data_IF_377058805546
#
_entry.id   IF_377058805546
#
_cell.length_a   1.000
_cell.length_b   1.000
_cell.length_c   1.000
_cell.angle_alpha   90.00
_cell.angle_beta   90.00
_cell.angle_gamma   90.00
#
_symmetry.space_group_name_H-M   'P 1'
#
loop_
_entity.id
_entity.type
_entity.pdbx_description
1 polymer ?
#
# COMPACT_ATOMS: atom_id res chain seq x y z
N UNK A 1 1.36 -22.40 -26.67
CA UNK A 1 2.58 -22.46 -26.02
C UNK A 1 2.41 -21.69 -24.63
N UNK A 2 2.74 -21.85 -23.49
CA UNK A 2 2.86 -21.74 -22.43
C UNK A 2 3.64 -20.69 -22.17
N UNK A 3 3.35 -19.62 -22.09
CA UNK A 3 4.39 -18.70 -21.46
C UNK A 3 4.49 -18.41 -19.98
N UNK A 4 5.78 -18.93 -19.77
CA UNK A 4 6.00 -19.57 -17.90
C UNK A 4 5.51 -18.19 -17.28
N UNK A 5 4.34 -18.20 -16.79
CA UNK A 5 4.54 -16.81 -15.85
C UNK A 5 5.19 -16.47 -14.97
N UNK A 6 6.54 -15.49 -15.37
CA UNK A 6 7.63 -15.26 -14.07
C UNK A 6 6.85 -14.21 -13.38
N UNK A 7 7.10 -14.07 -12.01
CA UNK A 7 6.46 -13.49 -11.12
C UNK A 7 7.15 -11.88 -11.37
N UNK A 8 6.01 -11.12 -10.90
CA UNK A 8 6.65 -9.69 -11.48
C UNK A 8 6.96 -9.62 -9.81
N UNK A 9 8.06 -8.52 -9.29
CA UNK A 9 8.18 -8.07 -8.00
C UNK A 9 7.42 -6.92 -8.12
N UNK A 10 7.21 -6.72 -6.74
CA UNK A 10 6.26 -5.55 -6.81
C UNK A 10 6.48 -5.30 -5.08
N UNK A 11 7.00 -3.75 -4.45
CA UNK A 11 7.43 -3.16 -3.36
C UNK A 11 6.38 -2.27 -3.07
N UNK A 12 5.46 -2.87 -1.52
CA UNK A 12 4.44 -1.95 -0.90
C UNK A 12 5.27 -1.40 -0.11
N UNK A 13 5.32 0.16 0.22
CA UNK A 13 5.12 0.66 1.48
C UNK A 13 4.42 0.87 2.54
N UNK A 14 4.32 0.08 3.90
CA UNK A 14 3.33 0.96 4.62
C UNK A 14 4.32 2.05 5.53
N UNK A 15 3.52 3.35 5.26
CA UNK A 15 4.03 4.36 6.07
C UNK A 15 3.17 4.63 7.04
N UNK A 16 3.79 4.96 8.61
CA UNK A 16 2.83 5.34 9.55
C UNK A 16 3.47 6.44 9.99
N UNK A 17 2.44 7.40 10.74
CA UNK A 17 3.15 8.45 11.30
C UNK A 17 1.98 8.59 13.13
N UNK A 18 2.83 8.12 13.44
CA UNK A 18 2.00 7.74 14.54
C UNK A 18 1.59 8.86 15.81
N UNK A 19 2.42 9.84 15.74
CA UNK A 19 2.56 11.53 17.01
C UNK A 19 1.38 12.25 15.84
N UNK A 20 1.26 12.27 14.60
CA UNK A 20 0.45 12.97 14.02
C UNK A 20 -0.75 12.28 13.41
N UNK A 21 -0.78 11.24 13.09
CA UNK A 21 -1.65 10.50 12.43
C UNK A 21 -1.51 9.00 12.96
N UNK A 22 -2.13 8.99 14.00
CA UNK A 22 -2.30 7.79 15.27
C UNK A 22 -3.23 6.98 14.48
N UNK A 23 -2.67 5.68 14.50
CA UNK A 23 -3.82 4.41 13.73
C UNK A 23 -3.82 4.34 12.48
N UNK A 24 -3.19 5.73 11.44
CA UNK A 24 -3.06 5.71 10.12
C UNK A 24 -2.25 4.97 9.35
N UNK A 25 -2.54 4.97 7.95
CA UNK A 25 -0.97 4.46 7.13
C UNK A 25 -1.95 5.76 5.84
N UNK A 26 -0.60 5.80 5.36
CA UNK A 26 -0.46 6.74 4.12
C UNK A 26 -1.11 5.64 2.82
N UNK A 27 -1.99 6.54 2.21
CA UNK A 27 -2.51 5.91 1.25
C UNK A 27 -2.45 6.78 -0.20
N UNK A 28 -2.42 6.34 -1.21
CA UNK A 28 -2.75 6.79 -2.42
C UNK A 28 -3.66 6.84 -3.13
N UNK A 29 -4.35 7.89 -3.70
CA UNK A 29 -5.23 8.35 -4.32
C UNK A 29 -4.85 8.09 -6.29
N UNK A 30 -4.88 6.88 -6.71
CA UNK A 30 -4.45 6.27 -7.45
C UNK A 30 -5.61 6.45 -8.43
N UNK A 31 -5.11 7.31 -9.46
CA UNK A 31 -6.19 7.88 -11.03
C UNK A 31 -6.35 7.00 -12.34
N UNK A 32 -6.62 5.82 -11.44
CA UNK A 32 -7.02 4.80 -12.74
C UNK A 32 -5.85 4.06 -13.41
N UNK A 33 -6.86 2.64 -14.03
CA UNK A 33 -6.34 1.57 -13.46
C UNK A 33 -4.91 1.24 -15.32
N UNK A 34 -4.10 0.37 -15.08
CA UNK A 34 -3.33 -0.06 -16.22
C UNK A 34 -4.30 -1.26 -15.76
N UNK A 35 -5.50 -1.55 -17.02
CA UNK A 35 -6.16 -2.44 -17.63
C UNK A 35 -5.15 -2.80 -18.47
N UNK A 36 -4.10 -3.82 -18.42
CA UNK A 36 -3.27 -4.92 -18.48
C UNK A 36 -4.22 -6.14 -18.67
N UNK A 37 -5.38 -6.54 -19.77
CA UNK A 37 -5.77 -7.76 -19.84
C UNK A 37 -4.87 -8.69 -20.23
N UNK A 38 -3.55 -9.19 -19.26
CA UNK A 38 -3.06 -10.07 -18.85
C UNK A 38 -2.79 -10.55 -17.64
N UNK A 39 -3.34 -11.55 -17.37
CA UNK A 39 -3.23 -12.18 -15.98
C UNK A 39 -1.54 -12.25 -15.60
N UNK A 40 -1.55 -10.73 -14.43
CA UNK A 40 0.49 -10.73 -13.76
C UNK A 40 0.34 -11.42 -12.64
N UNK A 41 0.89 -12.00 -12.51
CA UNK A 41 1.45 -12.77 -11.42
C UNK A 41 2.46 -11.56 -10.77
N UNK A 42 1.86 -10.75 -9.42
CA UNK A 42 2.94 -10.23 -8.25
C UNK A 42 3.69 -11.04 -7.31
N UNK A 43 4.13 -10.87 -6.99
CA UNK A 43 5.05 -11.33 -5.40
C UNK A 43 4.88 -9.81 -4.96
N UNK A 44 4.72 -9.24 -3.49
CA UNK A 44 4.61 -7.83 -3.28
C UNK A 44 5.44 -8.36 -1.57
N UNK A 45 6.76 -7.63 -1.69
CA UNK A 45 7.27 -7.30 -0.70
C UNK A 45 6.49 -6.04 0.54
N UNK A 46 5.90 -6.47 1.93
CA UNK A 46 5.98 -5.25 2.27
C UNK A 46 6.73 -4.79 3.30
N UNK A 47 6.95 -3.48 3.23
CA UNK A 47 7.67 -2.47 3.92
C UNK A 47 7.25 -2.34 5.12
N UNK A 48 7.13 -1.90 6.33
CA UNK A 48 7.09 -0.34 7.01
C UNK A 48 7.82 0.25 7.42
N UNK A 49 7.73 1.64 7.47
CA UNK A 49 8.54 3.03 7.75
C UNK A 49 7.84 3.57 8.56
N UNK A 50 8.49 4.48 9.54
CA UNK A 50 7.90 5.55 10.44
C UNK A 50 8.47 6.51 10.13
N UNK A 51 7.30 7.34 10.10
CA UNK A 51 7.86 9.12 9.73
C UNK A 51 8.31 9.87 11.17
N UNK A 52 9.03 10.39 11.52
CA UNK A 52 9.87 11.63 12.62
C UNK A 52 9.11 12.77 12.58
N UNK A 53 9.68 13.70 11.76
CA UNK A 53 10.02 14.86 11.40
C UNK A 53 8.45 15.19 10.50
N UNK A 54 8.23 16.89 10.94
CA UNK A 54 7.21 17.18 10.66
C UNK A 54 7.09 17.43 8.73
N UNK A 55 8.05 16.53 8.29
CA UNK A 55 7.79 17.18 6.92
C UNK A 55 6.27 16.81 5.71
N UNK A 56 6.18 17.77 4.88
CA UNK A 56 4.92 17.94 4.34
C UNK A 56 5.14 16.69 2.98
N UNK A 57 4.02 16.12 2.65
CA UNK A 57 3.43 15.36 1.50
C UNK A 57 3.49 16.05 0.32
N UNK A 58 4.12 15.82 -0.84
CA UNK A 58 4.23 15.79 -2.02
C UNK A 58 4.02 14.90 -3.39
N UNK A 59 3.40 15.06 -3.76
CA UNK A 59 2.78 13.96 -5.00
C UNK A 59 3.67 14.53 -6.24
N UNK A 60 5.23 13.67 -6.32
CA UNK A 60 6.24 13.58 -7.16
C UNK A 60 5.77 13.19 -8.38
N UNK A 61 4.72 12.25 -8.51
CA UNK A 61 4.35 11.75 -9.49
C UNK A 61 2.63 11.98 -10.27
N UNK A 62 2.19 12.94 -10.68
CA UNK A 62 0.54 13.31 -10.79
C UNK A 62 0.06 13.08 -11.70
N UNK A 63 1.05 11.92 -12.39
CA UNK A 63 0.35 11.45 -13.47
C UNK A 63 0.47 9.70 -13.23
N UNK A 64 0.48 9.44 -12.16
CA UNK A 64 0.28 8.19 -11.58
C UNK A 64 -0.44 8.11 -10.65
N UNK A 65 -0.52 9.37 -9.59
CA UNK A 65 -1.12 9.23 -8.35
C UNK A 65 -1.91 10.87 -7.99
N UNK A 66 -2.88 11.21 -7.79
CA UNK A 66 -3.64 12.28 -7.56
C UNK A 66 -2.90 13.09 -6.42
N UNK A 67 -3.42 12.04 -5.31
CA UNK A 67 -2.73 12.71 -4.17
C UNK A 67 -2.29 11.44 -2.94
N UNK A 68 -2.21 12.38 -1.96
CA UNK A 68 -1.22 10.94 -0.85
C UNK A 68 -2.55 11.19 0.56
N UNK A 69 -3.00 10.43 1.28
CA UNK A 69 -3.80 10.74 2.10
C UNK A 69 -3.51 9.73 3.38
N UNK A 70 -3.94 10.01 4.77
CA UNK A 70 -3.65 9.49 5.94
C UNK A 70 -5.58 9.00 5.72
N UNK A 71 -5.25 7.64 5.81
CA UNK A 71 -6.35 6.58 6.37
C UNK A 71 -6.01 5.71 7.40
N UNK A 72 -7.32 5.75 8.05
CA UNK A 72 -7.10 5.03 9.45
C UNK A 72 -7.11 3.66 9.07
N UNK A 73 -6.22 2.54 9.21
CA UNK A 73 -6.32 0.95 9.34
C UNK A 73 -7.80 0.38 9.34
N UNK A 74 -8.13 0.66 10.17
CA UNK A 74 -9.74 0.04 10.15
C UNK A 74 -10.87 0.71 9.48
N UNK A 75 -10.56 1.39 8.41
CA UNK A 75 -11.22 1.79 7.68
C UNK A 75 -10.58 1.64 5.68
N UNK A 76 -9.92 0.94 6.09
CA UNK A 76 -9.32 0.10 4.43
C UNK A 76 -9.81 -0.47 3.91
N UNK A 77 -10.84 -1.74 4.49
CA UNK A 77 -11.22 -2.47 3.59
C UNK A 77 -12.77 -1.77 3.08
N UNK A 78 -13.07 -0.64 3.05
CA UNK A 78 -13.87 -0.13 2.84
C UNK A 78 -13.54 0.77 1.13
N UNK A 79 -12.21 0.89 1.26
CA UNK A 79 -11.70 1.44 -0.33
C UNK A 79 -11.29 0.43 -1.06
N UNK A 80 -11.33 1.17 -2.37
CA UNK A 80 -11.07 0.49 -3.58
C UNK A 80 -9.27 0.49 -3.33
N UNK A 81 -8.73 -0.97 -2.72
CA UNK A 81 -7.20 -0.77 -2.59
C UNK A 81 -6.65 -1.77 -3.73
N UNK A 82 -5.55 -1.71 -4.41
CA UNK A 82 -4.76 -2.45 -4.75
C UNK A 82 -4.37 -4.05 -3.98
N UNK A 83 -4.77 -5.02 -5.13
CA UNK A 83 -5.22 -6.43 -4.89
C UNK A 83 -4.25 -6.98 -3.22
N UNK A 84 -3.12 -7.06 -3.68
CA UNK A 84 -2.62 -7.91 -2.54
C UNK A 84 -2.23 -6.72 -1.51
N UNK A 85 -2.62 -5.71 -1.47
CA UNK A 85 -2.84 -4.67 0.17
C UNK A 85 -4.35 -4.86 0.53
N UNK A 86 -5.16 -5.14 -0.33
CA UNK A 86 -6.86 -5.89 0.04
C UNK A 86 -6.39 -7.30 0.33
N UNK A 87 -5.84 -7.76 0.36
CA UNK A 87 -6.01 -9.53 0.80
C UNK A 87 -5.05 -9.53 1.85
N UNK A 88 -4.14 -8.39 2.34
CA UNK A 88 -3.24 -8.03 3.72
C UNK A 88 -4.41 -7.77 4.45
N UNK A 89 -5.01 -7.03 4.37
CA UNK A 89 -6.04 -6.25 5.20
C UNK A 89 -7.34 -6.42 5.51
N UNK A 90 -7.73 -8.07 4.54
CA UNK A 90 -8.99 -8.88 4.85
C UNK A 90 -8.94 -9.97 5.40
N UNK A 91 -7.59 -10.59 5.22
CA UNK A 91 -7.35 -11.67 4.84
C UNK A 91 -6.25 -12.51 5.82
N UNK A 92 -5.69 -11.58 6.60
CA UNK A 92 -4.06 -11.74 7.32
C UNK A 92 -4.43 -11.12 8.67
N UNK A 93 -3.97 -11.56 9.62
CA UNK A 93 -3.60 -11.01 11.23
C UNK A 93 -2.42 -9.97 10.95
N UNK A 94 -2.13 -9.09 9.80
CA UNK A 94 -1.02 -8.44 9.91
C UNK A 94 -1.83 -7.30 10.56
N UNK A 95 -0.97 -6.24 11.44
CA UNK A 95 -1.37 -4.85 11.95
C UNK A 95 0.19 -4.02 11.99
N UNK A 96 -0.04 -3.02 11.28
CA UNK A 96 1.41 -2.34 10.90
C UNK A 96 1.74 -1.93 12.04
N UNK A 97 0.84 -1.42 13.26
CA UNK A 97 1.26 -1.24 14.48
C UNK A 97 1.89 -2.04 16.00
N UNK A 98 1.38 -2.87 15.49
CA UNK A 98 1.87 -4.53 16.16
C UNK A 98 3.65 -4.10 16.02
N UNK A 99 4.45 -4.09 16.85
CA UNK A 99 6.00 -4.31 16.47
C UNK A 99 6.37 -6.16 16.55
N UNK A 100 6.44 -6.66 15.37
CA UNK A 100 7.01 -7.98 16.00
C UNK A 100 8.26 -7.91 16.90
N UNK A 101 8.06 -8.47 17.56
CA UNK A 101 9.08 -9.37 18.66
C UNK A 101 9.04 -10.76 18.13
N UNK A 102 10.09 -10.72 17.28
CA UNK A 102 11.15 -11.47 16.77
C UNK A 102 11.69 -12.66 18.31
#
# INVERSE_FOLDING_TARGET
MSSSLRPLVGIGIIVIYPDLYPDSVLVSERLSSHEDGLSKHYVTLFMKTIIHDNSTLKCMEPHKNSNWIWVKWSDLNQMKLFAPLKQTVDNSNFNPFIDFTI
#
